data_IF_463246591152
#
_entry.id   IF_463246591152
#
_cell.length_a   1.000
_cell.length_b   1.000
_cell.length_c   1.000
_cell.angle_alpha   90.00
_cell.angle_beta   90.00
_cell.angle_gamma   90.00
#
_symmetry.space_group_name_H-M   'P 1'
#
loop_
_entity.id
_entity.type
_entity.pdbx_description
1 polymer ?
#
# COMPACT_ATOMS: atom_id res chain seq x y z
N UNK A 1 -4.57 -37.47 -26.17
CA UNK A 1 -4.43 -36.12 -26.39
C UNK A 1 -4.46 -35.19 -25.26
N UNK A 2 -2.85 -34.50 -25.08
CA UNK A 2 -2.44 -34.05 -23.55
C UNK A 2 -3.64 -32.73 -23.64
N UNK A 3 -4.24 -32.76 -22.17
CA UNK A 3 -4.82 -31.75 -21.66
C UNK A 3 -4.53 -30.62 -21.72
N UNK A 4 -5.02 -29.56 -22.23
CA UNK A 4 -4.12 -28.22 -22.06
C UNK A 4 -4.48 -27.78 -20.77
N UNK A 5 -3.33 -27.43 -19.98
CA UNK A 5 -3.06 -27.04 -18.35
C UNK A 5 -3.69 -25.25 -18.82
N UNK A 6 -4.91 -25.19 -18.62
CA UNK A 6 -5.48 -24.10 -18.25
C UNK A 6 -5.03 -23.22 -17.40
N UNK A 7 -4.80 -23.83 -16.22
CA UNK A 7 -4.64 -23.25 -15.14
C UNK A 7 -3.16 -22.67 -14.90
N UNK A 8 -2.07 -22.58 -16.19
CA UNK A 8 -1.15 -21.37 -15.98
C UNK A 8 -1.51 -20.60 -17.06
N UNK A 9 -1.94 -20.80 -17.91
CA UNK A 9 -3.25 -19.68 -18.78
C UNK A 9 -3.96 -18.63 -17.63
N UNK A 10 -4.58 -19.27 -16.81
CA UNK A 10 -5.63 -18.58 -15.86
C UNK A 10 -4.66 -17.61 -14.79
N UNK A 11 -3.37 -18.32 -14.22
CA UNK A 11 -2.55 -17.69 -13.26
C UNK A 11 -2.24 -16.45 -14.21
N UNK A 12 -1.44 -16.71 -15.01
CA UNK A 12 -0.70 -15.32 -16.47
C UNK A 12 -1.69 -14.58 -16.29
N UNK A 13 -2.88 -14.89 -16.74
CA UNK A 13 -3.63 -13.34 -16.74
C UNK A 13 -4.61 -13.02 -15.68
N UNK A 14 -4.23 -13.35 -14.28
CA UNK A 14 -4.44 -12.96 -12.86
C UNK A 14 -3.64 -12.26 -12.88
N UNK A 15 -2.21 -12.85 -12.92
CA UNK A 15 -1.17 -11.98 -12.76
C UNK A 15 -0.73 -10.50 -13.28
N UNK A 16 -1.55 -10.68 -14.95
CA UNK A 16 -1.65 -9.28 -15.18
C UNK A 16 -2.06 -8.46 -14.95
N UNK A 17 -3.43 -8.63 -14.70
CA UNK A 17 -4.27 -8.00 -13.68
C UNK A 17 -3.81 -7.49 -12.26
N UNK A 18 -3.12 -7.84 -11.68
CA UNK A 18 -3.16 -7.55 -10.17
C UNK A 18 -1.47 -6.49 -9.85
N UNK A 19 -0.59 -6.75 -11.46
CA UNK A 19 0.66 -5.47 -11.43
C UNK A 19 -0.49 -4.72 -12.06
N UNK A 20 -1.27 -4.34 -13.29
CA UNK A 20 -1.46 -3.38 -13.66
C UNK A 20 -2.76 -2.59 -12.11
N UNK A 21 -3.53 -3.56 -11.53
CA UNK A 21 -4.14 -2.80 -10.61
C UNK A 21 -2.91 -1.99 -8.96
N UNK A 22 -2.37 -3.18 -9.35
CA UNK A 22 -0.88 -2.65 -8.03
C UNK A 22 -0.69 -1.26 -8.37
N UNK A 23 -0.45 -1.18 -9.29
CA UNK A 23 0.11 0.52 -10.02
C UNK A 23 -0.85 1.40 -9.53
N UNK A 24 -1.74 1.72 -10.01
CA UNK A 24 -3.14 2.31 -9.92
C UNK A 24 -3.60 2.62 -8.37
N UNK A 25 -3.37 1.69 -7.68
CA UNK A 25 -4.29 1.58 -6.18
C UNK A 25 -2.88 2.29 -5.46
N UNK A 26 -1.85 2.04 -5.74
CA UNK A 26 -1.10 2.91 -4.78
C UNK A 26 -0.65 3.73 -5.16
N UNK A 27 -0.56 4.62 -6.35
CA UNK A 27 -1.09 5.87 -6.82
C UNK A 27 -2.16 6.45 -6.60
N UNK A 28 -3.24 6.06 -6.23
CA UNK A 28 -4.22 6.33 -5.57
C UNK A 28 -4.21 6.48 -3.97
N UNK A 29 -3.65 5.21 -3.37
CA UNK A 29 -3.59 5.16 -1.89
C UNK A 29 -3.12 6.70 -1.43
N UNK A 30 -1.56 6.63 -2.43
CA UNK A 30 -0.88 8.02 -2.00
C UNK A 30 -1.35 9.31 -1.89
N UNK A 31 -1.95 9.32 -3.00
CA UNK A 31 -2.83 10.56 -3.01
C UNK A 31 -3.88 10.78 -2.06
N UNK A 32 -4.76 9.68 -1.65
CA UNK A 32 -5.60 10.49 -0.51
C UNK A 32 -4.97 10.82 0.92
N UNK A 33 -4.19 9.31 1.03
CA UNK A 33 -3.70 8.62 2.47
C UNK A 33 -2.32 9.69 2.91
N UNK A 34 -1.10 9.35 1.83
CA UNK A 34 0.00 9.45 2.32
C UNK A 34 0.88 8.18 2.35
N UNK A 35 2.38 7.93 2.78
CA UNK A 35 3.29 7.44 2.80
C UNK A 35 3.15 6.97 4.16
N UNK A 36 2.51 7.70 5.22
CA UNK A 36 2.40 7.67 6.56
C UNK A 36 1.38 5.81 6.85
N UNK A 37 0.73 5.68 6.01
CA UNK A 37 -0.19 4.44 6.04
C UNK A 37 0.88 2.75 5.34
N UNK A 38 1.83 3.10 5.16
CA UNK A 38 2.48 2.11 4.52
C UNK A 38 2.77 1.23 5.42
N UNK A 39 2.97 1.17 6.59
CA UNK A 39 3.10 -0.05 7.88
C UNK A 39 1.72 -0.87 7.84
N UNK A 40 0.76 -0.60 7.66
CA UNK A 40 -0.37 -1.21 7.64
C UNK A 40 -0.92 -1.74 6.41
N UNK A 41 -0.73 -0.92 4.94
CA UNK A 41 -0.70 -1.89 3.98
C UNK A 41 0.08 -3.05 4.23
N UNK A 42 1.64 -2.53 4.69
CA UNK A 42 2.33 -3.71 5.01
C UNK A 42 2.32 -4.98 5.76
N UNK A 43 1.19 -4.52 6.94
CA UNK A 43 0.62 -5.52 7.99
C UNK A 43 -0.77 -5.93 7.25
N UNK A 44 -1.65 -5.73 6.50
CA UNK A 44 -2.72 -6.13 5.91
C UNK A 44 -1.81 -7.07 4.58
N UNK A 45 -0.54 -7.04 3.81
CA UNK A 45 -0.05 -7.90 3.11
C UNK A 45 0.11 -8.84 3.68
N UNK A 46 0.98 -8.94 4.77
CA UNK A 46 1.52 -9.69 5.46
C UNK A 46 0.05 -10.79 6.39
N UNK A 47 -1.16 -10.25 7.06
CA UNK A 47 -2.26 -11.09 7.29
C UNK A 47 -2.63 -12.31 6.18
N UNK A 48 -2.42 -11.24 4.83
CA UNK A 48 -3.10 -12.09 3.34
C UNK A 48 -2.27 -13.26 2.57
N UNK A 49 -0.63 -12.92 3.32
CA UNK A 49 0.08 -13.84 3.51
C UNK A 49 0.32 -14.80 3.85
N UNK A 50 -0.36 -14.67 5.30
CA UNK A 50 -0.28 -15.87 6.42
C UNK A 50 -1.74 -16.80 5.85
N UNK A 51 -3.00 -15.89 5.72
CA UNK A 51 -4.37 -16.67 4.93
C UNK A 51 -3.71 -17.50 4.05
N UNK A 52 -3.22 -17.18 3.15
CA UNK A 52 -2.74 -18.05 1.95
C UNK A 52 -2.39 -19.22 2.74
N UNK A 53 -1.72 -19.89 3.42
CA UNK A 53 -1.55 -21.36 4.16
C UNK A 53 -2.69 -21.71 4.19
N UNK A 54 -3.47 -21.40 4.83
CA UNK A 54 -4.56 -22.19 4.96
C UNK A 54 -5.99 -22.42 3.73
N UNK A 55 -5.47 -22.25 2.75
CA UNK A 55 -6.15 -22.37 1.41
C UNK A 55 -5.88 -23.59 0.73
N UNK A 56 -6.95 -24.63 1.05
CA UNK A 56 -6.40 -26.21 0.32
C UNK A 56 -6.00 -26.14 -1.12
N UNK A 57 -6.98 -25.46 -1.68
CA UNK A 57 -7.13 -25.31 -3.07
C UNK A 57 -5.48 -24.02 -4.20
N UNK A 58 -4.69 -25.46 -4.79
CA UNK A 58 -3.57 -24.40 -4.94
C UNK A 58 -3.64 -23.14 -5.76
N UNK A 59 -4.58 -23.11 -6.83
CA UNK A 59 -4.90 -21.67 -7.91
C UNK A 59 -5.17 -20.88 -6.40
N UNK A 60 -6.61 -20.99 -5.50
CA UNK A 60 -7.01 -20.04 -4.97
C UNK A 60 -6.15 -19.15 -3.71
N UNK A 61 -5.07 -20.46 -3.24
CA UNK A 61 -3.60 -19.93 -2.35
C UNK A 61 -3.03 -19.42 -3.64
N UNK A 62 -2.48 -19.49 -4.17
CA UNK A 62 -1.37 -18.81 -5.24
C UNK A 62 -2.12 -17.33 -5.69
N UNK A 63 -3.46 -17.42 -5.83
CA UNK A 63 -4.03 -15.79 -6.35
C UNK A 63 -4.21 -14.55 -4.97
N UNK A 64 -4.18 -15.40 -3.82
CA UNK A 64 -4.23 -14.80 -2.28
C UNK A 64 -2.54 -14.61 -2.35
N UNK A 65 -1.90 -15.20 -2.35
CA UNK A 65 -0.50 -15.04 -2.41
C UNK A 65 0.05 -13.87 -3.54
N UNK A 66 -0.53 -13.88 -4.74
CA UNK A 66 -0.10 -12.72 -5.86
C UNK A 66 -0.97 -11.55 -5.14
N UNK A 67 -1.45 -11.75 -4.50
CA UNK A 67 -2.06 -10.14 -4.10
C UNK A 67 -2.11 -9.84 -2.84
N UNK A 68 -1.28 -10.70 -1.92
CA UNK A 68 -0.48 -10.73 -0.64
C UNK A 68 0.60 -10.27 -1.37
N UNK A 69 1.98 -9.85 -2.42
CA UNK A 69 2.80 -9.67 -2.83
C UNK A 69 2.54 -8.65 -3.52
N UNK A 70 1.14 -8.10 -3.98
CA UNK A 70 1.08 -6.96 -4.41
C UNK A 70 1.12 -5.91 -3.68
N UNK A 71 0.16 -6.44 -2.62
CA UNK A 71 -0.50 -5.30 -1.18
C UNK A 71 1.05 -4.95 -0.62
N UNK A 72 2.12 -5.78 -0.13
CA UNK A 72 3.40 -5.88 0.46
C UNK A 72 4.59 -4.91 -0.69
N UNK A 73 4.55 -5.43 -1.90
CA UNK A 73 5.25 -4.18 -2.51
C UNK A 73 4.51 -2.74 -2.37
N UNK A 74 3.25 -2.80 -2.55
CA UNK A 74 2.76 -1.37 -2.64
C UNK A 74 3.36 -0.55 -1.19
N UNK A 75 3.80 -0.90 -0.70
CA UNK A 75 4.16 -0.56 0.56
C UNK A 75 5.34 -0.02 0.40
N UNK A 76 6.12 -0.41 -0.15
CA UNK A 76 7.65 0.05 -0.49
C UNK A 76 7.56 1.18 -1.45
N UNK A 77 6.42 0.94 -2.70
CA UNK A 77 6.53 2.28 -3.90
C UNK A 77 5.77 3.39 -3.48
N UNK A 78 5.23 3.40 -2.25
CA UNK A 78 4.56 4.66 -1.36
C UNK A 78 5.45 5.18 -1.03
N UNK A 79 7.58 5.04 -0.47
CA UNK A 79 8.19 6.12 -0.42
C UNK A 79 8.35 7.01 -1.40
N UNK A 80 8.83 6.11 -2.36
CA UNK A 80 9.34 6.80 -3.82
C UNK A 80 8.05 7.40 -4.20
N UNK A 81 6.68 7.27 -3.98
CA UNK A 81 6.13 8.22 -4.34
C UNK A 81 5.55 9.12 -3.57
N UNK A 82 6.06 9.63 -2.31
CA UNK A 82 6.11 10.35 -1.66
C UNK A 82 7.19 11.02 -2.14
N UNK A 83 8.61 10.94 -2.63
CA UNK A 83 9.42 11.35 -2.92
C UNK A 83 9.62 12.09 -4.43
N UNK A 84 8.64 11.12 -5.08
CA UNK A 84 7.99 12.15 -6.80
C UNK A 84 7.50 13.31 -6.09
N UNK A 85 6.20 13.58 -5.26
CA UNK A 85 5.23 14.11 -5.05
C UNK A 85 5.91 15.18 -4.19
N UNK A 86 7.12 15.42 -3.37
CA UNK A 86 7.31 15.96 -2.42
C UNK A 86 8.69 16.97 -3.34
N UNK A 87 9.24 16.51 -4.83
CA UNK A 87 10.01 16.85 -5.74
C UNK A 87 9.23 17.61 -6.41
N UNK A 88 8.22 17.79 -6.75
CA UNK A 88 6.89 18.20 -7.52
C UNK A 88 6.94 17.93 -9.10
N UNK A 89 7.29 16.75 -8.99
CA UNK A 89 7.15 15.96 -10.70
C UNK A 89 5.52 15.46 -10.42
N UNK A 90 4.79 15.28 -9.68
CA UNK A 90 3.59 15.16 -9.73
C UNK A 90 2.49 16.16 -8.75
N UNK A 91 1.49 16.23 -8.90
CA UNK A 91 0.50 17.14 -8.18
C UNK A 91 0.05 16.66 -6.70
N UNK A 92 1.00 17.33 -5.73
CA UNK A 92 0.40 16.81 -4.38
C UNK A 92 -0.88 17.53 -3.68
N UNK A 93 -1.97 16.29 -3.02
CA UNK A 93 -3.14 16.67 -2.66
C UNK A 93 -2.75 17.37 -1.16
N UNK A 94 -3.34 18.60 -1.25
CA UNK A 94 -3.51 19.47 0.10
C UNK A 94 -3.99 18.75 0.96
N UNK A 95 -4.94 18.01 0.68
CA UNK A 95 -5.60 17.37 1.52
C UNK A 95 -5.87 15.58 1.82
N UNK A 96 -4.37 15.69 1.79
CA UNK A 96 -3.84 14.18 2.16
C UNK A 96 -3.85 14.02 3.55
N UNK A 97 -4.15 12.79 4.01
CA UNK A 97 -4.75 12.50 5.41
C UNK A 97 -3.29 12.68 6.24
N UNK A 98 -2.24 12.20 6.20
CA UNK A 98 -1.04 12.13 6.50
C UNK A 98 0.10 13.75 6.78
N UNK A 99 -0.84 14.74 5.54
CA UNK A 99 -0.49 15.78 6.23
C UNK A 99 -1.21 16.92 7.62
N UNK A 100 -2.61 16.43 7.42
CA UNK A 100 -3.71 17.19 8.43
C UNK A 100 -2.80 16.05 9.34
N UNK A 101 -2.37 15.09 9.42
CA UNK A 101 -1.84 14.16 10.95
C UNK A 101 -0.54 14.62 11.68
N UNK A 102 0.39 15.24 10.52
CA UNK A 102 1.60 15.87 10.88
C UNK A 102 1.18 17.28 11.72
N UNK A 103 0.32 18.30 10.88
CA UNK A 103 0.55 19.59 11.45
C UNK A 103 -0.90 19.57 12.97
N UNK A 104 -1.78 18.44 12.47
CA UNK A 104 -2.13 18.65 14.41
C UNK A 104 -0.91 18.12 15.19
N UNK A 105 0.35 17.35 14.87
CA UNK A 105 1.01 17.12 16.15
C UNK A 105 1.94 17.61 16.20
N UNK A 106 2.49 18.75 15.39
CA UNK A 106 2.98 19.90 15.38
C UNK A 106 2.00 20.87 16.42
N UNK A 107 0.86 21.00 15.86
CA UNK A 107 -0.02 21.95 17.05
C UNK A 107 0.33 22.01 18.20
N UNK A 108 -0.25 20.61 18.50
CA UNK A 108 0.13 19.75 20.20
C UNK A 108 1.29 20.20 20.49
N UNK A 109 2.28 19.61 19.91
CA UNK A 109 3.87 19.95 20.30
C UNK A 109 4.15 21.51 20.90
N UNK A 110 3.75 22.47 19.80
CA UNK A 110 3.75 23.89 20.56
C UNK A 110 2.96 24.52 21.41
N UNK A 111 1.74 23.83 21.68
CA UNK A 111 0.97 23.91 22.89
C UNK A 111 1.70 23.43 24.38
N UNK A 112 2.16 22.52 23.91
CA UNK A 112 3.02 21.98 25.38
C UNK A 112 3.81 23.00 25.48
N UNK A 113 4.83 23.23 24.38
CA UNK A 113 6.29 23.72 24.85
C UNK A 113 5.50 25.18 25.68
N UNK A 114 4.68 25.99 24.55
CA UNK A 114 4.20 27.23 25.39
C UNK A 114 4.10 26.87 27.04
N UNK A 115 3.32 26.47 27.11
CA UNK A 115 2.97 25.93 28.85
C UNK A 115 3.65 25.71 29.52
N UNK A 116 4.75 24.98 29.06
CA UNK A 116 6.21 24.24 30.20
C UNK A 116 6.82 25.64 30.44
N UNK A 117 7.35 26.68 28.96
CA UNK A 117 8.17 27.82 29.18
C UNK A 117 8.03 29.24 29.86
N UNK A 118 6.35 28.78 30.53
CA UNK A 118 5.77 29.80 31.31
C UNK A 118 5.91 29.84 33.13
N UNK A 119 6.85 29.27 33.35
CA UNK A 119 7.63 28.98 34.45
C UNK A 119 8.80 28.93 35.18
#
# INVERSE_FOLDING_TARGET
MEELNLTGLCAAANTLVFIGIGFFWVIKLDYFFGACVKRIILFVGLALLLTSFFIPHFTYAAIVGLLSGTVIWGSTEMEDQEERSESGVFPDNPNKYCNKKKSQGILFTSKKLKKNGTK
#
